data_IF_151468264694
#
_entry.id   IF_151468264694
#
_cell.length_a   1.000
_cell.length_b   1.000
_cell.length_c   1.000
_cell.angle_alpha   90.00
_cell.angle_beta   90.00
_cell.angle_gamma   90.00
#
_symmetry.space_group_name_H-M   'P 1'
#
loop_
_entity.id
_entity.type
_entity.pdbx_description
1 polymer ?
#
# COMPACT_ATOMS: atom_id res chain seq x y z
N UNK A 1 -2.26 11.15 22.55
CA UNK A 1 -1.86 11.33 21.28
C UNK A 1 -3.49 11.63 20.53
N UNK A 2 -3.55 12.42 19.57
CA UNK A 2 -4.76 12.25 19.37
C UNK A 2 -5.26 11.64 17.43
N UNK A 3 -5.51 10.46 17.55
CA UNK A 3 -6.21 9.73 16.93
C UNK A 3 -6.72 10.52 15.44
N UNK A 4 -6.13 10.13 14.25
CA UNK A 4 -6.09 10.75 13.30
C UNK A 4 -6.34 10.12 12.53
N UNK A 5 -7.79 9.90 11.29
CA UNK A 5 -7.83 8.71 10.36
C UNK A 5 -7.83 9.43 8.94
N UNK A 6 -7.33 9.08 8.00
CA UNK A 6 -7.07 9.18 6.80
C UNK A 6 -6.79 8.21 5.81
N UNK A 7 -7.42 8.35 4.66
CA UNK A 7 -7.62 7.03 3.41
C UNK A 7 -6.55 7.42 2.75
N UNK A 8 -5.71 6.55 2.39
CA UNK A 8 -4.63 6.39 0.99
C UNK A 8 -5.37 5.39 -0.01
N UNK A 9 -4.85 6.29 -1.54
CA UNK A 9 -4.98 5.50 -2.33
C UNK A 9 -4.28 5.06 -3.47
N UNK A 10 -4.01 3.50 -3.96
CA UNK A 10 -3.03 3.50 -4.64
C UNK A 10 -3.19 3.57 -5.89
N UNK A 11 -2.91 4.20 -6.85
CA UNK A 11 -3.11 3.92 -8.12
C UNK A 11 -1.73 2.65 -8.87
N UNK A 12 -2.27 1.67 -8.73
CA UNK A 12 -1.17 0.29 -9.61
C UNK A 12 -0.94 1.06 -10.99
N UNK A 13 -1.72 1.54 -12.07
CA UNK A 13 -0.91 1.73 -12.99
C UNK A 13 -0.02 2.85 -13.08
N UNK A 14 0.08 3.77 -12.40
CA UNK A 14 1.25 4.21 -11.94
C UNK A 14 2.53 3.60 -10.91
N UNK A 15 2.13 2.99 -10.27
CA UNK A 15 3.25 2.18 -9.07
C UNK A 15 4.50 1.60 -9.89
N UNK A 16 5.61 1.48 -9.12
CA UNK A 16 6.93 1.74 -9.77
C UNK A 16 7.37 0.16 -9.37
N UNK A 17 6.43 -0.28 -7.93
CA UNK A 17 7.04 -1.37 -6.92
C UNK A 17 8.17 -1.02 -6.56
N UNK A 18 8.24 0.21 -5.76
CA UNK A 18 9.31 0.22 -4.84
C UNK A 18 9.65 0.13 -3.24
N UNK A 19 8.01 -0.29 -3.12
CA UNK A 19 7.72 -0.98 -1.36
C UNK A 19 8.09 0.50 -0.31
N UNK A 20 8.63 1.19 -0.82
CA UNK A 20 8.88 2.45 0.17
C UNK A 20 7.48 2.86 0.99
N UNK A 21 6.21 2.71 0.49
CA UNK A 21 4.87 2.95 1.30
C UNK A 21 4.60 1.74 2.01
N UNK A 22 5.06 0.57 1.77
CA UNK A 22 4.92 -0.92 2.56
C UNK A 22 5.96 -0.92 3.77
N UNK A 23 7.07 -0.13 3.67
CA UNK A 23 8.15 0.13 4.66
C UNK A 23 7.73 1.33 5.77
N UNK A 24 7.51 2.19 5.47
CA UNK A 24 7.32 3.57 5.85
C UNK A 24 5.93 3.65 6.74
N UNK A 25 4.54 2.45 6.49
CA UNK A 25 3.84 2.97 7.12
C UNK A 25 3.47 2.72 8.74
N UNK A 26 2.70 3.67 9.10
CA UNK A 26 3.46 3.49 10.52
C UNK A 26 1.96 3.09 11.51
N UNK A 27 1.26 1.76 10.39
CA UNK A 27 0.25 1.00 11.45
C UNK A 27 0.46 -0.33 10.52
N UNK A 28 1.30 -0.74 9.64
CA UNK A 28 1.73 -1.76 8.95
C UNK A 28 0.68 -2.04 8.08
N UNK A 29 -0.20 -1.34 7.80
CA UNK A 29 -1.43 -1.52 6.80
C UNK A 29 -1.39 -2.31 5.42
N UNK A 30 -0.23 -2.13 4.90
CA UNK A 30 0.32 -2.50 3.77
C UNK A 30 1.31 -3.78 3.30
N UNK A 31 0.94 -4.85 2.24
CA UNK A 31 1.79 -5.67 1.91
C UNK A 31 2.33 -5.31 0.17
N UNK A 32 3.38 -6.28 -0.01
CA UNK A 32 3.13 -6.49 -1.33
C UNK A 32 2.38 -7.53 -2.11
N UNK A 33 1.44 -6.84 -3.21
CA UNK A 33 0.70 -7.81 -3.47
C UNK A 33 1.46 -9.20 -4.80
N UNK A 34 0.64 -10.38 -4.96
CA UNK A 34 0.60 -10.88 -5.77
C UNK A 34 0.00 -10.86 -6.79
N UNK A 35 -0.40 -9.42 -7.58
CA UNK A 35 -0.77 -9.12 -8.73
C UNK A 35 0.22 -8.02 -9.29
N UNK A 36 0.31 -8.37 -10.95
CA UNK A 36 1.41 -6.84 -11.18
C UNK A 36 0.46 -6.09 -11.75
N UNK A 37 0.92 -5.23 -12.15
CA UNK A 37 0.30 -4.33 -13.26
C UNK A 37 0.74 -4.34 -14.38
N UNK A 38 0.61 -3.63 -15.49
CA UNK A 38 0.65 -3.52 -16.99
C UNK A 38 2.41 -3.89 -17.12
N UNK A 39 3.19 -3.01 -16.39
CA UNK A 39 4.69 -2.70 -16.27
C UNK A 39 5.57 -4.11 -15.64
N UNK A 40 4.66 -5.14 -14.77
CA UNK A 40 5.20 -6.22 -14.31
C UNK A 40 5.50 -5.79 -13.16
N UNK A 41 5.16 -4.85 -12.45
CA UNK A 41 5.38 -4.45 -10.70
C UNK A 41 4.08 -4.79 -10.24
N UNK A 42 4.55 -5.44 -8.97
CA UNK A 42 3.98 -6.05 -7.88
C UNK A 42 3.33 -4.77 -6.76
N UNK A 43 2.71 -4.60 -6.96
CA UNK A 43 1.54 -2.83 -6.83
C UNK A 43 1.46 -3.54 -4.44
N UNK A 44 1.41 -2.34 -3.81
CA UNK A 44 1.26 -2.46 -2.43
C UNK A 44 -0.97 -3.14 -2.40
N UNK A 45 -1.21 -3.88 -1.98
CA UNK A 45 -2.01 -4.32 -1.02
C UNK A 45 -2.36 -4.18 0.30
N UNK A 46 -3.55 -4.02 0.83
CA UNK A 46 -4.08 -4.12 2.08
C UNK A 46 -4.02 -5.58 3.00
N UNK A 47 -2.76 -5.58 3.86
CA UNK A 47 -3.19 -6.83 4.54
C UNK A 47 -4.27 -7.35 5.53
N UNK A 48 -5.20 -6.56 5.69
CA UNK A 48 -6.66 -6.88 6.12
C UNK A 48 -6.86 -5.30 6.40
N UNK A 49 -8.63 -5.53 6.39
CA UNK A 49 -9.73 -4.21 6.61
C UNK A 49 -9.77 -3.71 7.51
N UNK A 50 -9.93 -2.65 7.71
CA UNK A 50 -9.80 -2.16 9.08
C UNK A 50 -8.37 -1.71 9.56
N UNK A 51 -7.36 -1.85 9.35
CA UNK A 51 -5.63 -1.43 9.51
C UNK A 51 -5.79 -0.74 9.68
N UNK A 52 -6.10 0.70 8.88
CA UNK A 52 -5.58 2.25 8.43
C UNK A 52 -6.85 3.40 8.73
#
# INVERSE_FOLDING_TARGET
MATRTGTVTINAARCKGCEICVTVCPVDALQVSEQTNEWGYHYPALKAEGIC
#
